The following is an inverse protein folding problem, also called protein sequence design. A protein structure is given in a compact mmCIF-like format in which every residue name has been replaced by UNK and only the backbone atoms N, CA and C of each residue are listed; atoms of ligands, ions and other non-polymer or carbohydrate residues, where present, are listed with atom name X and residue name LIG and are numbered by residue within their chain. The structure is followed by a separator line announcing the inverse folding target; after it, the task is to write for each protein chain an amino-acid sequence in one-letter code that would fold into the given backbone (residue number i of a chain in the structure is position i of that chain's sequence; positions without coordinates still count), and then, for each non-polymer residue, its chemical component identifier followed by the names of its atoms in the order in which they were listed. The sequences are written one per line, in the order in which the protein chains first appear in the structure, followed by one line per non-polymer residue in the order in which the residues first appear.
data_IF_612209127676
#
_entry.id   IF_612209127676
#
_cell.length_a   1.000
_cell.length_b   1.000
_cell.length_c   1.000
_cell.angle_alpha   90.00
_cell.angle_beta   90.00
_cell.angle_gamma   90.00
#
_symmetry.space_group_name_H-M   'P 1'
#
loop_
_entity.id
_entity.type
_entity.pdbx_description
1 polymer ?
#
# COMPACT_ATOMS: atom_id res chain seq x y z
N UNK A 1 -16.06 5.34 -41.30
CA UNK A 1 -15.04 6.05 -40.46
C UNK A 1 -14.69 5.29 -39.26
N UNK A 2 -13.66 4.26 -39.15
CA UNK A 2 -13.30 4.49 -37.59
C UNK A 2 -12.65 5.01 -37.00
N UNK A 3 -13.44 4.85 -35.80
CA UNK A 3 -12.53 5.80 -34.46
C UNK A 3 -11.26 4.83 -34.25
N UNK A 4 -10.64 5.49 -33.76
CA UNK A 4 -9.33 4.83 -33.14
C UNK A 4 -9.38 5.26 -31.83
N UNK A 5 -9.48 3.87 -30.99
CA UNK A 5 -9.58 3.94 -29.87
C UNK A 5 -7.60 3.87 -29.12
N UNK A 6 -7.75 5.05 -28.61
CA UNK A 6 -6.45 5.15 -28.17
C UNK A 6 -6.25 4.11 -26.76
N UNK A 7 -5.49 3.43 -26.92
CA UNK A 7 -4.73 3.05 -25.49
C UNK A 7 -3.74 4.18 -24.87
N UNK A 8 -4.21 4.75 -24.10
CA UNK A 8 -3.14 5.41 -23.48
C UNK A 8 -2.79 4.38 -22.18
N UNK A 9 -1.15 4.33 -21.99
CA UNK A 9 -0.56 3.41 -21.92
C UNK A 9 -0.26 5.03 -20.93
N UNK A 10 0.15 4.12 -19.35
CA UNK A 10 0.43 4.83 -18.65
C UNK A 10 1.50 5.88 -18.30
N UNK A 11 2.36 5.42 -19.24
CA UNK A 11 3.54 6.21 -19.77
C UNK A 11 2.65 7.71 -20.38
N UNK A 12 1.87 7.56 -20.80
CA UNK A 12 1.72 9.02 -22.06
C UNK A 12 1.00 10.14 -20.89
N UNK A 13 0.52 9.58 -19.92
CA UNK A 13 0.05 10.44 -18.65
C UNK A 13 1.14 11.27 -17.85
N UNK A 14 2.18 10.61 -17.82
CA UNK A 14 3.05 11.17 -16.79
C UNK A 14 4.10 11.88 -17.76
N UNK A 15 4.16 11.53 -19.17
CA UNK A 15 4.73 12.57 -19.75
C UNK A 15 4.16 13.67 -19.60
N UNK A 16 3.07 13.88 -20.35
CA UNK A 16 1.81 15.19 -20.25
C UNK A 16 2.12 16.07 -18.71
N UNK A 17 2.77 15.37 -17.82
CA UNK A 17 2.64 16.09 -16.16
C UNK A 17 4.32 16.63 -16.18
N UNK A 18 5.10 16.78 -17.13
CA UNK A 18 6.31 16.96 -17.45
C UNK A 18 6.21 17.71 -19.33
N UNK A 19 5.52 18.08 -19.34
CA UNK A 19 5.19 19.50 -20.70
C UNK A 19 4.60 19.56 -20.58
N UNK A 20 5.44 21.17 -20.48
CA UNK A 20 6.25 21.20 -21.28
C UNK A 20 6.90 20.97 -18.94
N UNK A 21 8.62 20.92 -19.58
CA UNK A 21 9.41 20.08 -18.20
C UNK A 21 9.31 21.41 -17.41
N UNK A 22 8.97 20.78 -16.38
CA UNK A 22 9.29 22.22 -15.26
C UNK A 22 10.25 23.10 -15.08
N UNK A 23 10.55 23.85 -14.81
CA UNK A 23 11.29 25.60 -14.69
C UNK A 23 12.33 24.93 -13.94
N UNK A 24 12.24 24.06 -12.86
CA UNK A 24 13.08 23.17 -11.89
C UNK A 24 14.59 22.53 -12.77
N UNK A 25 13.83 21.63 -13.87
CA UNK A 25 14.60 21.05 -14.56
C UNK A 25 15.72 22.18 -15.25
N UNK A 26 15.70 22.74 -15.90
CA UNK A 26 16.31 24.00 -16.21
C UNK A 26 17.68 24.83 -15.67
N UNK A 27 17.64 24.32 -14.11
CA UNK A 27 18.25 25.29 -12.84
C UNK A 27 19.25 23.89 -12.75
N UNK A 28 20.72 24.66 -13.48
CA UNK A 28 21.86 23.74 -13.01
C UNK A 28 22.03 24.01 -11.03
N UNK A 29 22.62 22.89 -10.47
CA UNK A 29 23.62 22.94 -9.32
C UNK A 29 24.27 24.13 -9.16
N UNK A 30 24.35 24.40 -7.97
CA UNK A 30 25.07 25.75 -7.56
C UNK A 30 26.74 25.18 -7.72
N UNK A 31 27.24 25.33 -8.24
CA UNK A 31 28.70 25.19 -8.06
C UNK A 31 29.70 25.32 -7.14
N UNK A 32 28.96 26.36 -6.04
CA UNK A 32 29.91 26.97 -4.82
C UNK A 32 29.34 26.05 -3.40
N UNK A 33 28.40 24.88 -3.54
CA UNK A 33 27.82 24.16 -2.11
C UNK A 33 28.79 22.79 -1.96
N UNK A 34 29.01 22.64 -1.14
CA UNK A 34 30.02 20.90 -0.84
C UNK A 34 28.83 19.96 -1.15
N UNK A 35 27.51 20.07 -1.36
CA UNK A 35 26.68 18.57 -0.99
C UNK A 35 27.27 17.50 -0.29
N UNK A 36 27.28 17.75 1.06
CA UNK A 36 27.49 17.00 1.41
C UNK A 36 26.44 16.15 2.30
N UNK A 37 26.70 14.60 2.74
CA UNK A 37 26.19 13.73 2.95
C UNK A 37 24.98 14.08 4.35
N UNK A 38 23.67 13.62 4.18
CA UNK A 38 22.91 13.96 5.24
C UNK A 38 22.30 12.96 5.33
N UNK A 39 21.53 12.47 6.83
CA UNK A 39 20.75 11.60 6.99
C UNK A 39 19.48 11.96 6.10
N UNK A 40 18.59 10.29 5.76
CA UNK A 40 17.29 10.57 5.14
C UNK A 40 16.44 10.75 5.77
N UNK A 41 15.69 11.37 4.87
CA UNK A 41 14.49 12.86 5.19
C UNK A 41 13.10 12.44 4.59
N UNK A 42 11.78 12.02 5.32
CA UNK A 42 10.50 11.58 5.34
C UNK A 42 9.79 12.76 5.39
N UNK A 43 9.19 12.31 4.54
CA UNK A 43 7.25 13.11 3.93
C UNK A 43 6.70 12.48 4.11
N UNK A 44 5.70 12.16 5.21
CA UNK A 44 4.32 11.21 5.39
C UNK A 44 3.10 11.69 4.29
N UNK A 45 3.36 10.90 3.63
CA UNK A 45 1.50 11.10 2.97
C UNK A 45 0.88 10.91 3.88
N UNK A 46 -0.61 11.94 3.08
CA UNK A 46 -1.73 11.96 3.50
C UNK A 46 -2.94 10.99 4.25
N UNK A 47 -2.43 9.86 3.30
CA UNK A 47 -3.11 8.60 3.82
C UNK A 47 -2.31 7.04 2.70
N UNK A 48 -2.87 6.06 3.20
CA UNK A 48 -2.67 4.93 2.74
C UNK A 48 -2.61 4.53 1.02
N UNK A 49 -3.62 5.95 0.37
CA UNK A 49 -3.89 5.86 -1.01
C UNK A 49 -2.98 7.05 -1.64
N UNK A 50 -2.29 6.58 -3.29
CA UNK A 50 -1.06 7.74 -3.27
C UNK A 50 -2.13 9.21 -4.04
N UNK A 51 -3.72 8.39 -4.05
CA UNK A 51 -4.49 9.85 -4.75
C UNK A 51 -4.68 10.69 -3.63
N UNK A 52 -4.19 10.65 -2.15
CA UNK A 52 -4.23 11.49 -1.59
C UNK A 52 -3.10 12.59 -1.32
N UNK A 53 -2.06 12.09 -1.75
CA UNK A 53 -1.11 13.11 -2.18
C UNK A 53 0.00 13.37 -0.70
N UNK A 54 0.60 14.17 -0.82
CA UNK A 54 1.72 14.55 -0.20
C UNK A 54 1.55 15.72 0.64
N UNK A 55 1.39 16.38 1.65
CA UNK A 55 1.20 17.58 2.11
C UNK A 55 2.88 18.42 1.70
N UNK A 56 2.69 19.71 1.29
CA UNK A 56 4.09 20.55 1.00
C UNK A 56 4.48 21.29 1.88
N UNK A 57 5.01 20.14 3.10
CA UNK A 57 5.89 20.28 3.67
C UNK A 57 7.59 20.01 3.10
N UNK A 58 8.31 20.79 4.06
CA UNK A 58 9.65 19.99 3.70
C UNK A 58 9.64 18.48 4.40
N UNK A 59 10.48 17.40 3.61
CA UNK A 59 10.70 15.85 4.55
C UNK A 59 10.75 16.39 6.01
N UNK A 60 10.88 15.75 6.89
CA UNK A 60 11.66 15.77 8.17
C UNK A 60 12.62 15.25 8.25
N UNK A 61 14.01 15.95 8.48
CA UNK A 61 15.41 15.48 8.56
C UNK A 61 15.81 15.98 10.29
N UNK A 62 16.81 15.05 10.82
CA UNK A 62 17.53 15.16 12.14
C UNK A 62 19.01 16.39 11.64
N UNK A 63 19.15 16.91 10.56
CA UNK A 63 20.70 17.36 10.55
C UNK A 63 20.25 19.13 9.81
N UNK A 64 20.49 19.44 10.73
CA UNK A 64 20.71 21.12 10.86
C UNK A 64 22.01 21.41 9.65
N UNK A 65 22.15 22.44 9.49
CA UNK A 65 21.19 23.23 8.18
C UNK A 65 20.38 22.12 7.42
N UNK A 66 19.44 22.03 7.24
CA UNK A 66 18.29 21.20 6.14
C UNK A 66 18.91 20.78 5.23
N UNK A 67 18.75 19.36 4.34
CA UNK A 67 19.84 19.51 3.12
C UNK A 67 19.01 20.31 1.88
N UNK A 68 17.61 20.79 2.17
CA UNK A 68 17.26 21.47 0.73
C UNK A 68 18.03 22.62 0.68
N UNK A 69 18.85 23.30 1.68
CA UNK A 69 19.49 24.69 1.94
C UNK A 69 20.43 24.42 1.21
N UNK A 70 21.21 22.99 1.64
CA UNK A 70 22.92 22.51 1.07
C UNK A 70 23.10 22.07 -0.25
N UNK A 71 21.70 21.58 -0.78
CA UNK A 71 21.77 20.71 -1.73
C UNK A 71 21.12 21.45 -2.96
N UNK A 72 21.00 23.21 -2.86
CA UNK A 72 20.19 24.22 -3.36
C UNK A 72 18.76 23.43 -4.18
N UNK A 73 17.55 23.01 -3.45
CA UNK A 73 16.33 22.46 -3.80
C UNK A 73 15.50 23.82 -2.83
N UNK A 74 14.71 24.60 -3.36
CA UNK A 74 14.13 25.99 -3.26
C UNK A 74 12.75 25.37 -2.88
N UNK A 75 11.94 26.05 -2.00
CA UNK A 75 10.37 25.59 -1.31
C UNK A 75 9.48 25.31 -3.07
N UNK A 76 9.98 26.45 -3.89
CA UNK A 76 8.92 26.16 -5.30
C UNK A 76 9.34 24.99 -5.94
N UNK A 77 10.32 24.74 -5.96
CA UNK A 77 11.01 23.49 -6.66
C UNK A 77 9.92 22.03 -5.79
N UNK A 78 10.61 21.88 -4.20
CA UNK A 78 9.75 20.87 -3.56
C UNK A 78 8.18 20.65 -3.76
N UNK A 79 7.32 22.12 -3.64
CA UNK A 79 6.69 22.51 -3.77
C UNK A 79 5.59 22.26 -5.35
N UNK A 80 6.32 22.35 -6.33
CA UNK A 80 6.08 21.00 -7.83
C UNK A 80 6.29 20.53 -8.13
N UNK A 81 7.17 19.98 -7.25
CA UNK A 81 7.57 18.54 -7.40
C UNK A 81 6.30 17.06 -6.43
N UNK A 82 6.00 17.44 -5.49
CA UNK A 82 4.52 17.27 -4.28
C UNK A 82 3.88 17.16 -5.24
N UNK A 83 3.45 18.49 -5.84
CA UNK A 83 2.13 18.39 -6.74
C UNK A 83 1.97 17.86 -7.96
N UNK A 84 2.96 17.15 -8.91
CA UNK A 84 3.21 16.07 -9.85
C UNK A 84 2.92 15.26 -9.22
N UNK A 85 3.44 14.83 -8.27
CA UNK A 85 3.56 13.21 -7.35
C UNK A 85 1.98 12.84 -7.04
N UNK A 86 1.48 13.82 -6.75
CA UNK A 86 -0.02 13.77 -5.95
C UNK A 86 -0.96 13.95 -7.33
N UNK A 87 -0.45 14.51 -8.29
CA UNK A 87 -1.14 14.58 -9.81
C UNK A 87 -1.38 13.60 -10.34
N UNK A 88 -0.10 12.77 -10.50
CA UNK A 88 0.47 11.49 -11.29
C UNK A 88 -0.46 10.08 -10.39
N UNK A 89 -0.28 10.51 -8.67
CA UNK A 89 -1.32 9.67 -7.80
C UNK A 89 -2.95 9.50 -8.24
N UNK A 90 -2.94 10.49 -8.24
CA UNK A 90 -4.66 10.70 -9.03
C UNK A 90 -4.97 10.03 -10.08
N UNK A 91 -4.16 10.26 -11.29
CA UNK A 91 -4.18 9.59 -12.59
C UNK A 91 -4.31 8.40 -12.55
N UNK A 92 -3.85 7.75 -11.74
CA UNK A 92 -3.69 6.28 -11.60
C UNK A 92 -4.86 5.57 -11.27
N UNK A 93 -5.54 6.42 -10.96
CA UNK A 93 -6.96 6.00 -9.53
C UNK A 93 -8.06 6.27 -10.93
N UNK A 94 -7.95 7.13 -11.67
CA UNK A 94 -9.35 7.18 -12.64
C UNK A 94 -9.79 7.10 -14.17
N UNK A 95 -8.00 6.65 -14.51
CA UNK A 95 -7.79 6.04 -15.64
C UNK A 95 -9.09 4.50 -15.78
N UNK A 96 -9.60 4.34 -14.74
CA UNK A 96 -10.57 2.65 -14.39
C UNK A 96 -12.00 3.37 -14.82
N UNK A 97 -12.65 3.72 -15.18
CA UNK A 97 -13.35 4.02 -15.25
C UNK A 97 -14.22 3.85 -17.26
N UNK A 98 -13.13 3.12 -17.94
CA UNK A 98 -13.20 2.96 -19.50
C UNK A 98 -12.73 2.11 -19.92
N UNK A 99 -11.90 0.77 -19.70
CA UNK A 99 -11.22 0.06 -19.83
C UNK A 99 -12.33 -1.66 -19.34
N UNK A 100 -12.96 -1.91 -20.09
CA UNK A 100 -13.00 -3.58 -20.53
C UNK A 100 -14.43 -3.90 -19.51
N UNK A 101 -15.47 -3.69 -20.22
CA UNK A 101 -16.22 -4.99 -20.35
C UNK A 101 -17.43 -4.85 -19.31
N UNK A 102 -18.63 -4.38 -19.45
CA UNK A 102 -19.72 -4.73 -18.63
C UNK A 102 -20.00 -5.95 -18.86
N UNK A 103 -19.86 -7.05 -18.36
CA UNK A 103 -20.61 -8.27 -18.92
C UNK A 103 -22.36 -7.66 -19.26
N UNK A 104 -22.68 -7.92 -20.04
CA UNK A 104 -24.26 -8.29 -20.59
C UNK A 104 -24.36 -9.82 -20.34
N UNK A 105 -24.54 -9.71 -19.23
CA UNK A 105 -24.99 -11.27 -18.56
C UNK A 105 -25.62 -10.75 -17.18
N UNK A 106 -27.41 -9.91 -18.25
CA UNK A 106 -28.43 -10.40 -16.77
C UNK A 106 -28.81 -11.62 -17.65
N UNK A 107 -28.30 -12.95 -17.13
CA UNK A 107 -29.14 -13.74 -16.76
C UNK A 107 -28.12 -15.03 -16.03
N UNK A 108 -28.78 -15.33 -15.06
CA UNK A 108 -28.63 -16.44 -14.07
C UNK A 108 -27.37 -16.35 -12.99
N UNK A 109 -27.88 -15.95 -11.89
CA UNK A 109 -26.65 -16.87 -10.48
C UNK A 109 -26.91 -15.98 -9.74
N UNK A 110 -27.96 -15.82 -8.29
CA UNK A 110 -27.55 -15.21 -7.49
C UNK A 110 -26.30 -15.86 -6.17
N UNK A 111 -25.43 -16.23 -6.84
CA UNK A 111 -24.20 -16.99 -5.89
C UNK A 111 -22.67 -16.71 -6.45
N UNK A 112 -22.09 -15.08 -6.38
CA UNK A 112 -21.04 -15.39 -6.57
C UNK A 112 -20.34 -14.34 -6.19
N UNK A 113 -20.39 -13.52 -5.61
CA UNK A 113 -20.23 -12.28 -4.68
C UNK A 113 -18.94 -12.73 -3.30
N UNK A 114 -17.87 -11.94 -3.41
CA UNK A 114 -17.19 -11.77 -2.68
C UNK A 114 -15.57 -12.66 -2.41
N UNK A 115 -14.96 -13.01 -3.31
CA UNK A 115 -13.81 -13.88 -3.30
C UNK A 115 -12.76 -13.29 -4.98
N UNK A 116 -12.59 -12.38 -5.47
CA UNK A 116 -11.43 -11.54 -6.39
C UNK A 116 -11.11 -9.88 -5.90
N UNK A 117 -11.00 -9.79 -4.83
CA UNK A 117 -10.42 -8.21 -4.11
C UNK A 117 -9.19 -8.13 -4.19
N UNK A 118 -8.37 -8.89 -3.49
CA UNK A 118 -6.87 -9.04 -3.29
C UNK A 118 -6.02 -9.07 -3.69
N UNK A 119 -6.23 -9.71 -4.87
CA UNK A 119 -4.65 -9.84 -6.16
C UNK A 119 -5.13 -8.59 -6.86
N UNK A 120 -6.11 -8.07 -7.34
CA UNK A 120 -6.31 -7.00 -7.96
C UNK A 120 -5.57 -6.03 -7.02
N UNK A 121 -6.07 -5.48 -5.94
CA UNK A 121 -5.60 -4.07 -5.15
C UNK A 121 -4.10 -4.36 -5.27
N UNK A 122 -3.33 -5.23 -5.10
CA UNK A 122 -1.81 -5.77 -5.00
C UNK A 122 -1.11 -5.13 -6.24
N UNK A 123 -1.81 -5.80 -7.17
CA UNK A 123 -1.28 -5.82 -8.66
C UNK A 123 -1.69 -3.90 -9.21
N UNK A 124 -2.25 -3.51 -8.62
CA UNK A 124 -2.93 -2.10 -8.96
C UNK A 124 -2.00 -1.03 -8.05
N UNK A 125 -1.64 -1.38 -6.81
CA UNK A 125 -0.95 -0.35 -6.45
C UNK A 125 0.28 -0.44 -6.66
N UNK A 126 0.63 -1.92 -7.16
CA UNK A 126 1.84 -2.22 -8.05
C UNK A 126 2.14 -1.03 -9.45
N UNK A 127 0.80 -0.99 -10.09
CA UNK A 127 0.97 -0.29 -10.87
C UNK A 127 0.82 1.14 -10.81
N UNK A 128 -0.05 1.40 -10.23
CA UNK A 128 0.30 3.30 -9.47
C UNK A 128 1.23 3.77 -8.91
N UNK A 129 2.38 2.74 -8.15
CA UNK A 129 3.73 2.95 -7.89
C UNK A 129 5.06 2.80 -9.13
N UNK A 130 4.30 2.72 -10.10
CA UNK A 130 5.00 2.47 -11.32
C UNK A 130 5.17 3.74 -12.23
N UNK A 131 3.48 4.18 -12.28
CA UNK A 131 3.27 5.74 -13.15
C UNK A 131 4.25 7.09 -12.20
N UNK A 132 4.33 6.88 -10.73
CA UNK A 132 4.57 7.51 -9.72
C UNK A 132 6.08 7.20 -10.16
N UNK A 133 6.29 5.93 -9.51
CA UNK A 133 8.05 5.65 -10.08
C UNK A 133 8.68 6.33 -10.92
N UNK A 134 7.94 6.58 -12.30
CA UNK A 134 8.71 6.86 -13.69
C UNK A 134 8.67 8.18 -13.42
N UNK A 135 7.64 9.04 -12.70
CA UNK A 135 7.76 10.32 -12.32
C UNK A 135 9.09 10.70 -11.56
N UNK A 136 9.00 9.98 -10.52
CA UNK A 136 9.94 10.11 -9.45
C UNK A 136 11.35 9.71 -10.25
N UNK A 137 11.75 8.99 -11.26
CA UNK A 137 12.63 8.88 -11.86
C UNK A 137 13.27 10.04 -12.38
N UNK A 138 12.22 10.82 -13.36
CA UNK A 138 12.46 11.34 -14.45
C UNK A 138 12.90 13.29 -13.12
N UNK A 139 12.21 13.30 -11.81
CA UNK A 139 12.89 14.19 -11.44
C UNK A 139 13.91 13.78 -10.68
N UNK A 140 14.13 12.53 -9.98
CA UNK A 140 15.70 12.54 -9.84
C UNK A 140 16.65 11.98 -10.47
N UNK A 141 16.56 12.02 -12.06
CA UNK A 141 17.28 12.50 -13.10
C UNK A 141 17.99 13.69 -13.51
N UNK A 142 16.70 14.60 -13.84
CA UNK A 142 16.47 16.14 -14.09
C UNK A 142 17.41 17.09 -13.11
N UNK A 143 16.69 16.87 -11.73
CA UNK A 143 17.28 17.37 -10.88
C UNK A 143 17.69 16.90 -9.27
N UNK A 144 17.12 16.20 -8.89
CA UNK A 144 17.66 16.13 -7.79
C UNK A 144 19.26 15.12 -7.84
N UNK A 145 19.07 14.32 -8.56
CA UNK A 145 20.55 13.37 -9.06
C UNK A 145 21.97 15.00 -9.33
N UNK A 146 21.84 15.81 -9.76
CA UNK A 146 22.55 16.76 -10.15
C UNK A 146 22.97 17.61 -8.65
N UNK A 147 22.07 17.63 -7.67
CA UNK A 147 22.43 17.89 -6.36
C UNK A 147 22.48 16.87 -5.29
N UNK A 148 23.06 15.60 -5.61
CA UNK A 148 23.57 14.22 -4.96
C UNK A 148 22.02 13.77 -3.93
N UNK A 149 21.18 13.80 -4.46
CA UNK A 149 19.90 13.56 -3.69
C UNK A 149 19.17 12.66 -4.92
N UNK A 150 18.25 11.43 -3.57
CA UNK A 150 17.70 10.80 -4.50
C UNK A 150 16.37 10.39 -4.02
N UNK A 151 14.85 10.51 -4.50
CA UNK A 151 13.73 10.69 -3.71
C UNK A 151 13.06 9.18 -3.97
N UNK A 152 12.94 8.84 -2.80
CA UNK A 152 12.05 7.12 -3.10
C UNK A 152 10.86 7.10 -2.15
N UNK A 153 9.74 6.32 -3.49
CA UNK A 153 8.30 6.37 -2.50
C UNK A 153 8.36 4.87 -2.18
N UNK A 154 7.82 5.18 -0.78
CA UNK A 154 8.13 4.18 0.35
C UNK A 154 6.55 3.68 0.88
N UNK A 155 6.05 2.34 1.00
CA UNK A 155 5.17 2.39 1.56
C UNK A 155 5.50 1.07 2.73
N UNK A 156 5.61 1.08 4.19
CA UNK A 156 5.97 0.11 4.66
C UNK A 156 7.69 -0.23 4.49
N UNK A 157 7.99 -1.49 4.37
CA UNK A 157 9.27 -2.25 3.65
C UNK A 157 9.55 -2.29 2.22
N UNK A 158 8.74 -1.46 1.65
CA UNK A 158 8.37 -1.99 -0.01
C UNK A 158 9.02 -0.48 -0.34
N UNK A 159 9.91 -0.05 -1.62
CA UNK A 159 10.02 0.51 -2.20
C UNK A 159 9.79 0.52 -3.52
N UNK A 160 9.09 1.59 -4.24
CA UNK A 160 8.48 1.86 -5.25
C UNK A 160 9.55 2.25 -6.59
N UNK A 161 10.91 2.65 -6.49
CA UNK A 161 10.99 3.52 -7.30
C UNK A 161 12.75 3.16 -7.06
N UNK A 162 14.35 3.10 -7.77
CA UNK A 162 15.26 2.72 -7.24
C UNK A 162 15.44 1.06 -7.59
N UNK A 163 16.07 0.40 -6.59
CA UNK A 163 16.08 -1.06 -6.22
C UNK A 163 15.33 -1.38 -5.62
N UNK A 164 14.28 -2.19 -6.51
CA UNK A 164 13.19 -2.48 -6.25
C UNK A 164 13.53 -3.62 -4.43
N UNK A 165 14.88 -4.07 -4.73
CA UNK A 165 14.44 -5.71 -4.02
C UNK A 165 15.31 -4.65 -2.71
N UNK A 166 16.05 -3.12 -2.76
CA UNK A 166 16.14 -3.19 -1.45
C UNK A 166 15.18 -2.14 -0.53
N UNK A 167 15.87 -2.26 1.06
CA UNK A 167 14.97 -1.27 2.31
C UNK A 167 14.93 0.21 1.83
N UNK A 168 13.29 0.78 1.93
CA UNK A 168 13.84 1.84 1.93
C UNK A 168 14.87 2.49 2.86
N UNK A 169 15.55 3.80 2.19
CA UNK A 169 16.75 4.33 3.35
C UNK A 169 16.47 4.57 4.33
N UNK A 170 15.53 5.01 5.06
CA UNK A 170 15.03 5.03 5.88
C UNK A 170 14.90 4.13 7.47
N UNK A 171 14.44 3.22 6.78
CA UNK A 171 14.28 1.89 7.40
C UNK A 171 15.90 1.32 7.33
N UNK A 172 16.47 1.05 6.23
CA UNK A 172 17.68 0.77 6.19
C UNK A 172 18.89 1.16 6.83
N UNK A 173 18.57 2.34 7.19
CA UNK A 173 19.77 3.65 8.36
C UNK A 173 19.17 3.05 9.73
N UNK A 174 17.97 2.54 10.15
CA UNK A 174 18.07 2.09 11.24
C UNK A 174 18.13 0.43 11.92
N UNK A 175 18.95 -0.34 11.09
CA UNK A 175 19.44 -1.61 11.06
C UNK A 175 18.81 -2.69 11.34
N UNK A 176 17.96 -3.54 10.63
CA UNK A 176 17.43 -4.83 10.91
C UNK A 176 17.40 -5.35 12.31
N UNK A 177 16.19 -4.58 13.51
CA UNK A 177 15.88 -5.66 14.40
C UNK A 177 14.81 -5.56 14.49
N UNK A 178 13.58 -6.23 14.54
CA UNK A 178 12.51 -6.42 14.61
C UNK A 178 11.33 -7.28 14.41
N UNK A 179 11.72 -8.46 15.16
CA UNK A 179 10.88 -10.20 15.16
C UNK A 179 9.63 -10.30 14.27
N UNK A 180 9.91 -11.18 13.91
CA UNK A 180 9.06 -12.05 13.13
C UNK A 180 8.09 -12.60 14.20
N UNK A 181 7.22 -12.08 15.16
CA UNK A 181 6.32 -12.65 15.97
C UNK A 181 5.58 -13.88 14.95
N UNK A 182 6.08 -15.28 14.24
CA UNK A 182 5.23 -16.02 13.59
C UNK A 182 4.25 -17.11 15.19
N UNK A 183 3.12 -16.40 14.99
CA UNK A 183 2.02 -16.71 15.78
C UNK A 183 1.68 -18.12 15.76
N UNK A 184 2.39 -18.80 15.91
CA UNK A 184 2.08 -20.79 16.11
C UNK A 184 0.46 -20.94 16.41
N UNK A 185 -1.02 -20.49 16.08
CA UNK A 185 -1.75 -21.20 16.26
C UNK A 185 -1.63 -22.57 16.95
N UNK A 186 -1.99 -23.05 18.45
CA UNK A 186 -2.25 -24.39 18.62
C UNK A 186 -3.23 -24.89 18.53
N UNK A 187 -3.74 -25.91 17.68
CA UNK A 187 -5.16 -26.53 17.75
C UNK A 187 -5.08 -27.48 18.73
N UNK A 188 -5.84 -27.69 19.73
CA UNK A 188 -5.72 -28.33 20.61
C UNK A 188 -7.22 -29.27 20.67
N UNK A 189 -7.22 -30.55 19.70
CA UNK A 189 -8.16 -31.07 19.88
C UNK A 189 -8.43 -32.44 21.08
N UNK A 190 -9.70 -32.18 21.69
CA UNK A 190 -10.01 -32.73 22.77
C UNK A 190 -10.74 -34.38 22.67
N UNK A 191 -10.60 -35.04 22.28
CA UNK A 191 -11.19 -36.39 21.89
C UNK A 191 -11.43 -37.44 23.32
N UNK A 192 -13.48 -37.18 23.34
CA UNK A 192 -14.01 -37.81 24.23
C UNK A 192 -14.45 -38.99 24.03
N UNK A 193 -13.85 -40.16 24.31
CA UNK A 193 -14.52 -41.54 23.75
C UNK A 193 -15.64 -41.54 25.13
N UNK A 194 -16.94 -42.05 24.45
CA UNK A 194 -17.43 -42.73 25.60
C UNK A 194 -18.38 -44.21 25.69
N UNK A 195 -18.55 -44.33 26.52
CA UNK A 195 -18.19 -45.78 26.49
C UNK A 195 -20.18 -46.31 26.63
N UNK A 196 -20.23 -47.73 26.10
CA UNK A 196 -20.98 -48.40 25.58
C UNK A 196 -22.11 -48.68 27.07
N UNK A 197 -23.31 -48.30 27.59
CA UNK A 197 -24.41 -49.20 28.09
C UNK A 197 -25.52 -49.19 27.89
N UNK A 198 -26.18 -50.74 27.34
CA UNK A 198 -27.41 -51.05 27.44
C UNK A 198 -28.01 -50.62 28.85
N UNK A 199 -29.11 -51.08 29.43
CA UNK A 199 -30.90 -50.96 28.60
C UNK A 199 -31.73 -49.93 29.53
N UNK A 200 -32.94 -50.43 29.05
CA UNK A 200 -33.99 -49.90 29.72
C UNK A 200 -34.17 -48.28 30.06
N UNK A 201 -35.05 -47.37 28.59
CA UNK A 201 -36.20 -46.66 28.74
C UNK A 201 -36.90 -45.33 27.44
N UNK A 202 -37.00 -46.60 26.54
CA UNK A 202 -37.10 -46.25 25.24
C UNK A 202 -37.47 -44.57 24.93
N UNK A 203 -38.95 -43.93 25.69
CA UNK A 203 -39.41 -43.07 25.51
C UNK A 203 -38.92 -41.50 26.00
N UNK A 204 -38.28 -41.77 27.36
CA UNK A 204 -37.65 -40.49 28.21
C UNK A 204 -36.00 -40.01 27.79
N UNK A 205 -35.48 -41.09 26.90
CA UNK A 205 -34.08 -40.84 26.27
C UNK A 205 -33.89 -39.95 25.17
N UNK A 206 -35.24 -40.30 24.63
CA UNK A 206 -35.40 -39.61 22.89
C UNK A 206 -35.61 -38.09 22.94
N UNK A 207 -36.34 -37.74 24.20
CA UNK A 207 -36.83 -36.36 24.49
C UNK A 207 -35.58 -35.52 24.87
N UNK A 208 -35.17 -36.04 26.08
CA UNK A 208 -32.99 -35.78 26.33
C UNK A 208 -32.34 -35.47 25.57
N UNK A 209 -32.18 -36.80 24.23
CA UNK A 209 -31.52 -36.76 23.36
C UNK A 209 -31.57 -35.53 22.23
N UNK A 210 -32.82 -35.33 22.09
CA UNK A 210 -33.01 -34.44 21.30
C UNK A 210 -33.02 -32.84 21.66
N UNK A 211 -32.99 -32.46 22.82
CA UNK A 211 -32.56 -31.39 23.75
C UNK A 211 -31.23 -31.44 23.77
N UNK A 212 -30.17 -31.88 24.23
CA UNK A 212 -28.70 -31.85 23.78
C UNK A 212 -28.47 -31.86 22.78
N UNK A 213 -29.02 -32.43 21.41
CA UNK A 213 -28.65 -32.08 19.96
C UNK A 213 -29.05 -30.84 19.56
N UNK A 214 -30.57 -30.14 19.86
CA UNK A 214 -30.12 -28.63 20.00
C UNK A 214 -29.33 -28.00 20.38
N UNK A 215 -28.94 -27.94 21.73
CA UNK A 215 -28.10 -27.38 22.13
C UNK A 215 -26.74 -27.40 21.77
N UNK A 216 -26.30 -28.15 21.60
CA UNK A 216 -25.16 -28.46 20.63
C UNK A 216 -25.37 -27.75 19.52
N UNK A 217 -26.11 -27.69 18.43
CA UNK A 217 -26.32 -27.03 17.63
C UNK A 217 -25.93 -25.27 17.46
N UNK A 218 -26.77 -25.08 18.74
CA UNK A 218 -26.87 -23.80 19.10
C UNK A 218 -24.95 -23.48 19.97
N UNK A 219 -24.51 -24.02 20.19
CA UNK A 219 -23.25 -23.67 20.99
C UNK A 219 -22.06 -23.77 19.43
N UNK A 220 -22.57 -24.83 18.55
CA UNK A 220 -21.99 -24.38 17.28
C UNK A 220 -22.25 -23.29 16.61
N UNK A 221 -23.42 -23.08 16.52
CA UNK A 221 -23.26 -21.48 16.21
C UNK A 221 -23.13 -20.26 16.60
N UNK A 222 -23.37 -20.25 18.09
CA UNK A 222 -22.41 -19.57 18.49
C UNK A 222 -20.91 -18.98 18.69
N UNK A 223 -20.44 -20.27 18.79
CA UNK A 223 -18.85 -20.43 18.44
C UNK A 223 -18.33 -19.79 16.59
N UNK A 224 -19.25 -20.25 15.94
CA UNK A 224 -19.10 -20.41 14.33
C UNK A 224 -19.06 -18.14 14.25
N UNK A 225 -20.46 -17.55 15.05
CA UNK A 225 -20.48 -16.25 14.82
C UNK A 225 -19.60 -15.60 15.59
N UNK A 226 -18.77 -16.09 17.17
CA UNK A 226 -17.94 -15.54 17.80
C UNK A 226 -16.63 -15.22 16.64
N UNK A 227 -16.43 -16.70 16.15
CA UNK A 227 -15.30 -16.85 15.13
C UNK A 227 -15.18 -15.44 14.19
N UNK A 228 -16.30 -15.62 13.58
CA UNK A 228 -16.94 -14.68 12.48
C UNK A 228 -16.74 -13.14 13.09
N UNK A 229 -17.08 -12.94 13.92
CA UNK A 229 -16.78 -11.40 14.34
C UNK A 229 -15.54 -11.03 14.75
N UNK A 230 -14.63 -11.97 15.18
CA UNK A 230 -13.20 -11.96 15.59
C UNK A 230 -12.62 -11.91 14.82
N UNK A 231 -12.88 -12.71 13.25
CA UNK A 231 -11.89 -12.50 12.38
C UNK A 231 -12.34 -11.24 11.50
N UNK A 232 -13.79 -10.58 11.60
CA UNK A 232 -14.20 -9.26 11.72
C UNK A 232 -13.28 -7.77 11.81
N UNK A 233 -13.50 -7.99 13.33
CA UNK A 233 -12.86 -7.17 14.11
C UNK A 233 -11.21 -6.95 14.11
N UNK A 234 -10.12 -8.36 13.27
CA UNK A 234 -9.02 -8.68 13.68
C UNK A 234 -8.96 -7.81 12.17
N UNK A 235 -9.83 -7.93 10.96
CA UNK A 235 -9.56 -7.70 9.41
C UNK A 235 -10.10 -5.79 10.14
N UNK A 236 -10.52 -5.02 10.44
CA UNK A 236 -10.81 -3.99 10.49
C UNK A 236 -10.25 -3.29 11.19
N UNK A 237 -8.82 -3.64 12.09
CA UNK A 237 -8.10 -3.37 12.84
C UNK A 237 -6.82 -3.21 11.44
N UNK A 238 -6.61 -4.50 11.15
CA UNK A 238 -5.54 -4.63 9.95
C UNK A 238 -5.88 -3.89 8.76
N UNK A 239 -7.20 -2.72 8.84
CA UNK A 239 -7.80 -2.30 7.55
C UNK A 239 -7.30 -0.57 8.09
N UNK A 240 -6.93 -0.73 9.28
CA UNK A 240 -6.87 0.88 9.79
C UNK A 240 -5.12 0.78 9.71
N UNK A 241 -4.51 -0.23 9.77
CA UNK A 241 -2.78 -0.14 10.13
C UNK A 241 -2.27 -0.31 8.76
N UNK A 242 -3.11 0.22 7.69
CA UNK A 242 -2.56 0.46 6.32
C UNK A 242 -1.88 1.20 6.53
N UNK A 243 -0.23 0.61 6.71
CA UNK A 243 0.64 1.95 6.47
C UNK A 243 1.04 3.29 4.88
N UNK A 244 0.99 4.41 5.78
CA UNK A 244 0.50 5.42 4.87
C UNK A 244 1.99 5.35 4.03
N UNK A 245 1.94 6.18 2.35
CA UNK A 245 2.94 6.45 1.69
C UNK A 245 3.83 7.01 2.37
N UNK A 246 4.89 7.05 2.02
CA UNK A 246 5.76 8.46 2.39
C UNK A 246 6.86 8.46 1.52
N UNK A 247 7.58 10.03 0.97
CA UNK A 247 8.72 9.96 0.33
C UNK A 247 9.74 9.86 0.76
N UNK A 248 10.44 9.10 0.69
CA UNK A 248 12.69 9.38 1.20
C UNK A 248 13.50 9.90 0.77
N UNK A 249 14.08 10.90 1.13
CA UNK A 249 14.63 11.78 0.48
C UNK A 249 16.26 11.39 1.26
N UNK A 250 17.19 10.87 0.03
CA UNK A 250 18.48 9.63 0.75
C UNK A 250 19.34 10.75 -0.17
N UNK A 251 20.61 10.61 0.59
CA UNK A 251 21.97 11.27 -0.14
C UNK A 251 22.21 10.16 -1.30
N UNK A 252 22.78 10.54 -2.45
CA UNK A 252 23.42 9.63 -3.34
C UNK A 252 24.82 10.20 -3.79
N UNK A 253 25.71 9.31 -3.72
CA UNK A 253 26.92 9.82 -3.85
C UNK A 253 27.10 9.41 -5.82
N UNK A 254 27.66 10.38 -6.84
CA UNK A 254 27.98 10.16 -8.31
C UNK A 254 29.13 8.70 -8.17
#
# INVERSE_FOLDING_TARGET
MGEKAMHFATGDSVAKLLDPPPLSFARAPAPGLAYAPFPPAVLEGRGADLGAGFPALTPRCAAPPHPFATHDVREDDWARFVHDVGTAGKLSGTERVVSNVLPTALSMGFVAGMFVTKGIEKHMRGRRAGAVGKLLDAWNQNFFGPRRMYVVLAQGRTAFNGDLNALPPDIAAYGGSQNDNDDSDSDSSSDSSNGSGRDRSRRSREKHEHERRKQRRQEIHDRRQHRREERQKRRSEKHEDKEKFRLVVAYKPY
#
